data_IF_838343717539
#
_entry.id   IF_838343717539
#
_cell.length_a   1.000
_cell.length_b   1.000
_cell.length_c   1.000
_cell.angle_alpha   90.00
_cell.angle_beta   90.00
_cell.angle_gamma   90.00
#
_symmetry.space_group_name_H-M   'P 1'
#
loop_
_entity.id
_entity.type
_entity.pdbx_description
1 polymer ?
#
# COMPACT_ATOMS: atom_id res chain seq x y z
N UNK A 1 13.25 10.52 2.57
CA UNK A 1 12.23 9.94 2.37
C UNK A 1 12.22 8.36 2.69
N UNK A 2 11.26 8.27 3.68
CA UNK A 2 11.33 6.63 3.51
C UNK A 2 10.93 5.90 2.01
N UNK A 3 11.53 4.44 1.83
CA UNK A 3 11.43 3.94 0.82
C UNK A 3 10.09 3.27 0.88
N UNK A 4 9.19 3.20 -0.22
CA UNK A 4 7.78 2.67 -0.40
C UNK A 4 7.93 1.11 -0.16
N UNK A 5 6.85 0.50 0.64
CA UNK A 5 7.00 -1.14 0.29
C UNK A 5 6.38 -1.05 -1.04
N UNK A 6 7.02 -2.42 -1.60
CA UNK A 6 6.68 -2.48 -3.26
C UNK A 6 6.60 -3.90 -3.13
N UNK A 7 6.26 -4.44 -4.09
CA UNK A 7 6.42 -6.19 -4.27
C UNK A 7 7.98 -6.45 -4.94
N UNK A 8 8.72 -7.24 -4.75
CA UNK A 8 10.12 -7.17 -4.91
C UNK A 8 9.53 -8.57 -6.51
N UNK A 9 9.23 -9.86 -5.93
CA UNK A 9 9.25 -10.75 -6.38
C UNK A 9 7.43 -11.75 -5.83
N UNK A 10 7.72 -12.54 -6.44
CA UNK A 10 6.74 -13.82 -6.57
C UNK A 10 7.47 -14.95 -6.01
N UNK A 11 6.53 -15.94 -5.16
CA UNK A 11 7.68 -17.14 -5.21
C UNK A 11 7.29 -17.87 -6.33
N UNK A 12 6.72 -18.44 -6.72
CA UNK A 12 5.78 -18.38 -8.40
C UNK A 12 7.04 -18.11 -9.33
N UNK A 13 7.39 -17.33 -9.13
CA UNK A 13 8.09 -16.57 -10.85
C UNK A 13 7.35 -15.85 -11.58
N UNK A 14 5.82 -15.30 -11.19
CA UNK A 14 5.05 -14.97 -11.97
C UNK A 14 5.08 -13.19 -11.43
N UNK A 15 4.11 -12.73 -12.32
CA UNK A 15 4.35 -10.99 -12.20
C UNK A 15 3.13 -10.67 -10.60
N UNK A 16 3.51 -10.44 -9.75
CA UNK A 16 2.30 -9.41 -8.84
C UNK A 16 1.42 -9.56 -8.76
N UNK A 17 0.14 -9.73 -8.37
CA UNK A 17 -0.92 -9.64 -8.57
C UNK A 17 -1.40 -7.93 -8.31
N UNK A 18 -2.15 -7.32 -9.19
CA UNK A 18 -2.10 -5.94 -9.17
C UNK A 18 -4.34 -6.09 -9.25
N UNK A 19 -4.67 -5.24 -7.92
CA UNK A 19 -6.07 -5.21 -8.29
C UNK A 19 -6.07 -3.66 -7.67
N UNK A 20 -7.62 -3.12 -8.89
CA UNK A 20 -7.97 -1.63 -8.86
C UNK A 20 -9.31 -1.70 -8.62
N UNK A 21 -9.79 -0.98 -7.48
CA UNK A 21 -11.14 -0.67 -6.61
C UNK A 21 -11.06 0.55 -6.45
N UNK A 22 -12.38 1.27 -6.10
CA UNK A 22 -12.41 2.59 -5.47
C UNK A 22 -12.09 3.05 -4.32
N UNK A 23 -11.58 4.01 -4.23
CA UNK A 23 -11.06 4.66 -3.02
C UNK A 23 -12.46 5.07 -2.22
N UNK A 24 -12.59 5.00 -1.03
CA UNK A 24 -13.64 5.60 0.33
C UNK A 24 -13.09 7.41 -0.18
N UNK A 25 -14.15 8.00 0.08
CA UNK A 25 -13.80 9.39 0.11
C UNK A 25 -13.08 9.64 1.51
N UNK A 26 -12.26 10.97 1.83
CA UNK A 26 -11.33 11.56 2.28
C UNK A 26 -9.65 10.37 2.82
N UNK A 27 -9.72 9.15 2.24
CA UNK A 27 -8.84 8.47 1.99
C UNK A 27 -7.75 9.41 1.51
N UNK A 28 -6.49 9.58 1.46
CA UNK A 28 -5.72 9.99 0.70
C UNK A 28 -4.18 9.29 1.24
N UNK A 29 -3.44 8.25 0.41
CA UNK A 29 -2.55 7.53 1.06
C UNK A 29 -1.54 8.22 -0.27
N UNK A 30 -0.16 7.37 -0.40
CA UNK A 30 0.97 7.34 -0.98
C UNK A 30 1.38 5.56 -1.26
N UNK A 31 2.09 5.56 -2.38
CA UNK A 31 2.21 4.74 -2.85
C UNK A 31 3.08 4.08 -2.02
N UNK A 32 2.95 2.51 -1.50
CA UNK A 32 3.63 1.79 -0.41
C UNK A 32 2.76 1.99 0.64
N UNK A 33 1.68 2.66 0.87
CA UNK A 33 0.81 2.22 2.14
C UNK A 33 0.16 1.12 1.63
N UNK A 34 0.35 0.50 3.04
CA UNK A 34 -0.83 -0.76 3.19
C UNK A 34 -2.42 -0.21 3.17
N UNK A 35 -2.92 -1.35 2.31
CA UNK A 35 -4.42 -1.22 2.31
C UNK A 35 -5.81 -2.28 2.71
N UNK A 36 -6.41 -1.69 2.94
CA UNK A 36 -7.74 -2.99 3.30
C UNK A 36 -8.88 -2.57 2.48
N UNK A 37 -10.01 -3.69 1.99
CA UNK A 37 -10.38 -3.19 1.69
C UNK A 37 -12.17 -3.07 2.81
N UNK A 38 -12.71 -2.18 2.75
CA UNK A 38 -14.46 -1.64 3.65
C UNK A 38 -14.80 -2.44 3.06
N UNK A 39 -16.19 -2.94 4.33
CA UNK A 39 -17.04 -3.81 3.94
C UNK A 39 -18.03 -3.24 2.66
N UNK A 40 -17.75 -1.73 2.19
CA UNK A 40 -18.34 -1.56 0.80
C UNK A 40 -17.41 -1.74 -0.41
N UNK A 41 -16.27 -2.43 -0.36
CA UNK A 41 -15.36 -3.05 -0.92
C UNK A 41 -14.47 -1.85 -1.73
N UNK A 42 -14.75 -0.75 -1.21
CA UNK A 42 -13.76 0.24 -1.17
C UNK A 42 -12.51 0.39 -0.20
N UNK A 43 -11.35 0.88 -1.02
CA UNK A 43 -10.14 0.47 -0.45
C UNK A 43 -9.80 1.71 0.94
N UNK A 44 -9.42 1.45 1.31
CA UNK A 44 -8.87 2.28 2.53
C UNK A 44 -7.72 2.24 3.28
N UNK A 45 -6.99 3.24 3.70
CA UNK A 45 -5.54 2.46 4.94
C UNK A 45 -6.00 1.52 5.86
N UNK A 46 -4.77 0.46 5.62
CA UNK A 46 -4.63 -0.40 6.74
C UNK A 46 -5.08 -0.04 8.25
N UNK A 47 -5.37 -0.40 9.11
CA UNK A 47 -5.70 0.01 10.64
C UNK A 47 -4.91 -0.64 11.14
N UNK A 48 -3.83 -1.57 10.53
CA UNK A 48 -3.22 -1.93 11.96
C UNK A 48 -2.97 -3.32 12.12
N UNK A 49 -4.77 -3.84 11.96
CA UNK A 49 -5.47 -4.98 12.71
C UNK A 49 -5.64 -5.89 11.83
N UNK A 50 -4.95 -7.39 12.10
CA UNK A 50 -5.27 -8.70 11.69
C UNK A 50 -6.59 -8.91 11.14
N UNK A 51 -7.58 -8.53 11.99
CA UNK A 51 -8.99 -8.83 11.69
C UNK A 51 -9.83 -7.87 10.65
N UNK A 52 -9.26 -6.55 10.54
CA UNK A 52 -9.54 -6.32 8.95
C UNK A 52 -9.13 -6.70 7.99
N UNK A 53 -8.21 -6.94 7.87
CA UNK A 53 -7.17 -8.05 6.59
C UNK A 53 -6.54 -6.79 6.14
N UNK A 54 -5.30 -6.99 5.54
CA UNK A 54 -4.49 -6.44 4.78
C UNK A 54 -4.84 -6.91 3.22
N UNK A 55 -5.29 -6.16 2.37
CA UNK A 55 -5.32 -6.80 1.34
C UNK A 55 -4.02 -5.95 0.45
N UNK A 56 -3.12 -5.22 0.64
CA UNK A 56 -1.90 -5.38 0.04
C UNK A 56 -1.30 -3.81 -0.06
N UNK A 57 -0.46 -3.33 -0.83
CA UNK A 57 0.07 -2.17 -0.77
C UNK A 57 -0.51 -1.50 -1.59
N UNK A 58 -0.65 -0.25 -1.45
CA UNK A 58 -0.57 0.80 -2.73
C UNK A 58 0.33 0.86 -3.51
N UNK A 59 0.24 1.23 -5.05
CA UNK A 59 0.89 0.96 -6.22
C UNK A 59 0.92 2.90 -6.39
N UNK A 60 -0.12 3.62 -6.19
CA UNK A 60 -0.28 4.50 -6.83
C UNK A 60 -0.82 5.71 -5.67
N UNK A 61 -0.66 6.61 -6.12
CA UNK A 61 -1.17 7.69 -5.15
C UNK A 61 -2.70 7.94 -5.01
N UNK A 62 -3.40 7.91 -3.61
CA UNK A 62 -4.70 8.20 -3.64
C UNK A 62 -5.18 9.39 -4.60
N UNK A 63 -6.66 9.45 -4.95
CA UNK A 63 -7.18 10.34 -5.70
C UNK A 63 -7.48 11.26 -4.74
N UNK A 64 -7.54 12.65 -4.94
CA UNK A 64 -8.64 13.56 -4.67
C UNK A 64 -10.05 13.36 -4.67
N UNK A 65 -11.38 13.04 -4.11
CA UNK A 65 -12.24 12.34 -4.02
C UNK A 65 -13.59 14.10 -3.86
N UNK A 66 -14.50 13.66 -4.54
CA UNK A 66 -15.45 14.55 -4.30
C UNK A 66 -16.59 13.45 -2.85
N UNK A 67 -16.70 12.38 -3.54
CA UNK A 67 -17.63 11.15 -2.77
C UNK A 67 -16.60 10.13 -3.09
N UNK A 68 -16.85 8.81 -2.32
CA UNK A 68 -16.65 7.81 -2.76
C UNK A 68 -16.29 6.96 -4.10
N UNK A 69 -15.51 6.98 -4.58
CA UNK A 69 -14.98 6.56 -6.10
C UNK A 69 -14.93 7.42 -7.44
N UNK A 70 -15.14 8.43 -6.53
CA UNK A 70 -15.70 10.17 -8.04
C UNK A 70 -14.85 11.01 -7.10
N UNK A 71 -13.72 10.78 -8.62
CA UNK A 71 -12.02 11.33 -8.41
C UNK A 71 -12.83 13.04 -8.72
N UNK A 72 -12.40 13.77 -7.65
CA UNK A 72 -12.30 15.48 -8.33
C UNK A 72 -11.56 15.71 -9.51
N UNK A 73 -11.94 16.22 -10.76
CA UNK A 73 -11.59 17.25 -11.75
C UNK A 73 -11.30 18.34 -11.18
N UNK A 74 -9.55 18.45 -11.09
CA UNK A 74 -9.11 19.80 -11.21
C UNK A 74 -8.81 20.60 -12.33
N UNK A 75 -9.81 21.56 -12.89
CA UNK A 75 -9.81 22.39 -14.17
C UNK A 75 -8.92 23.31 -13.64
N UNK A 76 -8.46 23.82 -14.98
CA UNK A 76 -7.84 25.61 -15.26
C UNK A 76 -8.35 26.06 -16.15
N UNK A 77 -9.13 27.14 -16.01
CA UNK A 77 -9.56 27.67 -17.04
C UNK A 77 -10.51 27.14 -18.13
N UNK A 78 -11.20 27.16 -18.97
CA UNK A 78 -11.51 26.88 -19.82
C UNK A 78 -11.41 26.08 -21.54
N UNK A 79 -12.55 25.26 -22.10
CA UNK A 79 -11.96 24.77 -23.22
C UNK A 79 -12.86 25.66 -24.28
N UNK A 80 -11.96 26.47 -25.10
CA UNK A 80 -12.61 27.13 -26.31
C UNK A 80 -13.58 26.29 -27.03
N UNK A 81 -15.03 26.76 -26.97
CA UNK A 81 -16.32 25.72 -27.66
C UNK A 81 -16.54 24.72 -27.09
N UNK A 82 -16.14 24.14 -25.87
CA UNK A 82 -16.37 22.91 -25.56
C UNK A 82 -16.56 23.24 -24.12
N UNK A 83 -17.70 23.70 -23.72
CA UNK A 83 -18.03 24.33 -22.29
C UNK A 83 -18.18 23.04 -21.32
N UNK A 84 -18.50 22.18 -21.06
CA UNK A 84 -18.40 20.97 -20.51
C UNK A 84 -16.81 19.85 -20.75
N UNK A 85 -15.78 20.66 -21.21
CA UNK A 85 -14.78 19.67 -21.52
C UNK A 85 -13.98 20.73 -20.47
N UNK A 86 -13.26 19.99 -19.73
CA UNK A 86 -11.83 20.39 -18.52
C UNK A 86 -10.41 20.29 -19.40
N UNK A 87 -9.62 21.44 -18.63
CA UNK A 87 -8.47 21.38 -19.12
C UNK A 87 -7.56 20.66 -18.26
N UNK A 88 -7.29 19.75 -18.99
CA UNK A 88 -6.01 18.37 -18.54
C UNK A 88 -4.53 19.02 -18.47
N UNK A 89 -3.97 18.96 -17.08
CA UNK A 89 -2.40 19.35 -17.46
C UNK A 89 -1.94 18.36 -17.97
N UNK A 90 -0.95 18.45 -19.45
CA UNK A 90 -0.02 17.43 -19.92
C UNK A 90 0.90 17.13 -18.42
N UNK A 91 0.54 15.36 -17.61
CA UNK A 91 1.33 15.22 -17.03
C UNK A 91 0.63 14.95 -15.64
N UNK A 92 -0.80 15.14 -15.21
CA UNK A 92 -1.60 15.36 -14.34
C UNK A 92 -2.02 13.79 -14.56
N UNK A 93 -1.85 13.39 -12.91
CA UNK A 93 -1.83 11.64 -12.69
C UNK A 93 -3.71 11.55 -13.14
N UNK A 94 -3.66 10.17 -13.47
CA UNK A 94 -5.02 9.79 -13.75
C UNK A 94 -5.73 9.57 -12.23
N UNK A 95 -7.00 10.52 -12.58
CA UNK A 95 -7.66 10.44 -11.37
C UNK A 95 -9.21 10.05 -11.75
N UNK A 96 -9.45 8.68 -11.81
CA UNK A 96 -10.23 7.88 -11.80
C UNK A 96 -10.80 7.52 -10.58
N UNK A 97 -10.75 7.51 -9.47
CA UNK A 97 -11.05 7.21 -8.24
C UNK A 97 -10.87 6.20 -7.84
N UNK A 98 -10.01 5.70 -8.61
CA UNK A 98 -9.71 4.23 -8.21
C UNK A 98 -7.88 4.09 -7.53
N UNK A 99 -8.20 2.96 -6.51
CA UNK A 99 -6.56 2.72 -6.72
C UNK A 99 -6.31 1.48 -6.91
N UNK A 100 -4.57 1.25 -7.61
CA UNK A 100 -4.39 -0.03 -7.84
C UNK A 100 -3.16 -0.09 -6.65
N UNK A 101 -3.61 -1.20 -6.05
CA UNK A 101 -2.50 -2.18 -5.33
C UNK A 101 -1.96 -3.63 -5.74
N UNK A 102 -1.31 -3.88 -4.72
CA UNK A 102 -0.14 -5.06 -4.88
C UNK A 102 -1.11 -5.82 -3.98
N UNK A 103 -1.49 -7.15 -4.29
CA UNK A 103 -2.51 -8.09 -3.28
C UNK A 103 -1.29 -8.91 -2.76
N UNK A 104 -1.69 -8.73 -1.84
CA UNK A 104 -0.96 -9.78 -0.41
C UNK A 104 -1.34 -10.85 -0.57
N UNK A 105 -1.34 -12.08 -0.92
CA UNK A 105 -1.24 -13.59 -0.77
C UNK A 105 -0.19 -13.62 -1.30
N UNK A 106 -0.07 -15.40 -1.09
CA UNK A 106 0.65 -16.47 -0.19
C UNK A 106 2.23 -16.49 -1.34
N UNK A 107 2.04 -16.00 -2.44
CA UNK A 107 2.74 -16.23 -3.51
C UNK A 107 4.12 -14.64 -3.64
N UNK A 108 3.54 -13.09 -2.93
CA UNK A 108 3.72 -12.09 -3.30
C UNK A 108 5.12 -11.97 -2.47
N UNK A 109 5.80 -11.72 -1.95
CA UNK A 109 6.99 -10.96 -1.30
C UNK A 109 7.08 -9.80 -1.70
N UNK A 110 7.25 -9.09 -0.30
CA UNK A 110 7.21 -7.49 -0.08
C UNK A 110 8.76 -6.99 -0.10
N UNK A 111 8.86 -6.09 -0.44
CA UNK A 111 10.32 -5.31 0.32
C UNK A 111 9.68 -3.99 0.86
N UNK A 112 10.66 -3.56 2.31
CA UNK A 112 10.19 -2.71 2.95
C UNK A 112 11.12 -2.16 3.88
N UNK A 113 11.68 -1.11 4.94
CA UNK A 113 12.42 -0.67 5.60
C UNK A 113 12.14 -0.76 7.03
N UNK A 114 12.97 -2.05 8.52
CA UNK A 114 12.70 -1.71 9.65
C UNK A 114 12.43 -0.41 10.22
N UNK A 115 11.70 -0.35 11.17
CA UNK A 115 11.66 0.90 12.36
C UNK A 115 13.20 1.45 12.80
N UNK A 116 12.94 2.64 13.01
CA UNK A 116 14.01 3.63 13.05
C UNK A 116 14.93 2.68 14.26
N UNK A 117 16.13 1.87 14.53
CA UNK A 117 17.22 2.01 15.28
C UNK A 117 17.53 0.01 15.31
N UNK A 118 16.64 -0.66 14.29
CA UNK A 118 16.37 -1.95 14.34
C UNK A 118 17.44 -2.73 13.12
N UNK A 119 18.64 -2.85 13.34
CA UNK A 119 19.60 -3.49 12.62
C UNK A 119 19.77 -4.64 12.91
N UNK A 120 19.79 -6.21 12.35
CA UNK A 120 19.99 -6.93 12.46
C UNK A 120 20.07 -8.23 11.60
N UNK A 121 21.38 -9.34 11.45
CA UNK A 121 20.98 -10.31 10.46
C UNK A 121 20.54 -11.55 10.98
N UNK A 122 19.76 -11.24 11.97
CA UNK A 122 18.85 -12.57 12.53
C UNK A 122 17.22 -12.61 12.62
N UNK A 123 16.83 -12.00 11.59
CA UNK A 123 15.66 -11.38 11.79
C UNK A 123 14.63 -12.19 10.78
N UNK A 124 15.26 -13.21 9.90
CA UNK A 124 14.39 -14.21 9.04
C UNK A 124 13.88 -14.89 9.82
N UNK A 125 12.46 -15.11 9.84
CA UNK A 125 11.54 -15.64 9.84
C UNK A 125 10.53 -15.60 10.96
N UNK A 126 11.15 -14.01 11.81
CA UNK A 126 10.35 -13.26 12.53
C UNK A 126 9.38 -12.78 12.21
N UNK A 127 8.22 -12.68 13.20
CA UNK A 127 6.82 -11.89 12.85
C UNK A 127 6.94 -10.46 13.43
N UNK A 128 6.14 -9.84 12.79
CA UNK A 128 6.41 -8.51 12.72
C UNK A 128 5.14 -7.49 12.48
N UNK A 129 5.04 -6.41 12.91
CA UNK A 129 4.00 -5.20 11.93
C UNK A 129 4.46 -4.62 11.47
N UNK A 130 2.78 -4.09 11.04
CA UNK A 130 3.32 -2.51 10.30
C UNK A 130 2.93 -1.60 10.89
N UNK A 131 3.89 -0.69 11.30
CA UNK A 131 3.59 0.76 12.12
C UNK A 131 4.08 1.77 11.31
N UNK A 132 3.19 2.67 11.46
CA UNK A 132 3.46 3.98 10.96
C UNK A 132 4.04 5.04 11.55
N UNK A 133 5.02 5.46 11.34
CA UNK A 133 5.44 7.02 11.88
C UNK A 133 5.12 8.08 11.97
N UNK A 134 5.74 9.25 12.64
CA UNK A 134 4.51 10.74 12.52
C UNK A 134 4.94 11.17 11.74
N UNK A 135 5.51 11.11 10.15
CA UNK A 135 5.55 11.59 9.42
C UNK A 135 4.70 10.46 7.96
N UNK A 136 3.52 9.71 8.80
CA UNK A 136 2.86 9.24 8.06
C UNK A 136 3.55 8.07 7.01
N UNK A 137 4.90 7.65 7.10
CA UNK A 137 5.39 6.24 6.47
C UNK A 137 5.36 5.24 7.35
N UNK A 138 5.19 4.14 6.47
CA UNK A 138 4.86 2.81 7.15
C UNK A 138 6.49 1.94 7.11
N UNK A 139 6.35 1.38 8.09
CA UNK A 139 7.89 0.24 8.65
C UNK A 139 7.34 -0.82 9.16
N UNK A 140 8.59 -1.69 8.81
CA UNK A 140 8.35 -3.02 9.97
C UNK A 140 8.82 -2.75 11.18
N UNK A 141 7.83 -3.23 11.99
CA UNK A 141 8.16 -2.93 13.28
C UNK A 141 8.35 -4.57 14.10
N UNK A 142 9.63 -5.23 14.56
CA UNK A 142 9.76 -6.33 14.78
C UNK A 142 10.03 -6.36 16.54
N UNK A 143 9.64 -4.69 17.15
CA UNK A 143 10.29 -5.12 18.51
C UNK A 143 9.36 -5.27 19.40
N UNK A 144 8.02 -4.61 18.98
CA UNK A 144 6.39 -4.77 19.80
C UNK A 144 5.50 -5.15 19.10
N UNK A 145 5.68 -6.42 18.18
CA UNK A 145 4.21 -6.78 17.51
C UNK A 145 3.55 -6.82 18.20
N UNK A 146 2.44 -6.82 18.14
CA UNK A 146 1.28 -7.28 19.17
C UNK A 146 0.15 -7.99 18.05
N UNK A 147 0.15 -7.78 16.75
CA UNK A 147 -1.43 -8.13 15.96
C UNK A 147 -0.56 -9.58 14.56
N UNK A 148 0.98 -9.37 14.71
CA UNK A 148 2.23 -10.04 13.66
C UNK A 148 1.40 -9.91 12.55
N UNK A 149 1.57 -8.94 11.29
CA UNK A 149 0.67 -8.47 10.17
C UNK A 149 1.78 -9.53 9.40
N UNK A 150 3.10 -9.46 9.50
CA UNK A 150 3.93 -10.05 8.38
C UNK A 150 4.99 -10.60 8.58
N UNK A 151 5.77 -11.74 8.11
CA UNK A 151 6.47 -12.47 8.25
C UNK A 151 8.09 -11.73 7.54
N UNK A 152 9.39 -11.46 8.40
CA UNK A 152 10.41 -11.77 7.31
C UNK A 152 10.98 -13.05 7.04
N UNK A 153 11.30 -12.61 5.71
CA UNK A 153 11.46 -13.75 4.68
C UNK A 153 13.39 -13.92 3.97
N UNK A 154 13.99 -12.71 4.01
CA UNK A 154 15.10 -12.37 3.87
C UNK A 154 15.80 -10.77 4.01
N UNK A 155 16.69 -10.38 4.44
CA UNK A 155 17.42 -9.31 4.39
C UNK A 155 18.19 -8.84 3.54
N UNK A 156 18.17 -7.52 2.83
CA UNK A 156 19.02 -7.13 2.07
C UNK A 156 20.58 -7.06 2.14
N UNK A 157 20.69 -7.40 1.28
CA UNK A 157 22.40 -7.47 1.51
C UNK A 157 23.14 -6.33 1.24
N UNK A 158 22.79 -5.77 0.77
CA UNK A 158 23.27 -4.09 0.80
C UNK A 158 22.91 -2.70 1.21
N UNK A 159 21.65 -3.68 2.27
CA UNK A 159 21.17 -2.36 3.38
C UNK A 159 21.00 -3.46 4.15
N UNK A 160 21.27 -2.91 5.56
CA UNK A 160 21.19 -3.72 6.92
C UNK A 160 19.83 -3.49 7.76
N UNK A 161 18.91 -2.50 7.01
CA UNK A 161 17.32 -2.39 7.65
C UNK A 161 16.35 -2.16 6.68
N UNK A 162 16.87 -2.84 5.43
CA UNK A 162 15.54 -3.59 4.27
C UNK A 162 15.35 -4.50 4.51
N UNK A 163 14.08 -5.52 4.49
CA UNK A 163 13.91 -6.58 4.58
C UNK A 163 13.18 -7.19 3.55
N UNK A 164 13.20 -8.21 3.38
CA UNK A 164 12.06 -8.81 2.07
C UNK A 164 11.07 -10.13 3.68
N UNK A 165 9.39 -9.47 2.48
CA UNK A 165 8.49 -10.04 3.84
C UNK A 165 7.27 -10.92 3.06
N UNK A 166 6.47 -11.59 3.41
CA UNK A 166 5.63 -12.01 3.64
C UNK A 166 4.22 -11.52 4.07
N UNK A 167 3.40 -11.23 3.92
CA UNK A 167 1.96 -11.43 5.07
C UNK A 167 1.61 -12.46 5.63
N UNK A 168 1.45 -12.77 6.48
CA UNK A 168 1.16 -13.86 6.92
C UNK A 168 -0.76 -14.22 6.59
N UNK A 169 -1.12 -15.60 6.89
CA UNK A 169 -2.35 -16.21 6.57
C UNK A 169 -3.29 -14.99 6.97
N UNK A 170 -3.09 -14.91 8.54
CA UNK A 170 -4.08 -14.81 9.13
C UNK A 170 -4.57 -13.13 8.62
N UNK A 171 -3.57 -12.37 8.62
CA UNK A 171 -3.49 -11.00 7.84
C UNK A 171 -3.66 -10.44 6.70
N UNK A 172 -4.06 -11.25 6.04
CA UNK A 172 -4.23 -11.42 4.54
C UNK A 172 -5.87 -10.95 4.17
N UNK A 173 -6.43 -10.31 4.08
CA UNK A 173 -7.59 -10.43 3.32
C UNK A 173 -7.88 -11.30 2.59
N UNK A 174 -8.71 -11.95 2.73
CA UNK A 174 -8.89 -13.39 1.89
C UNK A 174 -10.37 -12.98 0.73
N UNK A 175 -9.88 -13.14 -0.54
CA UNK A 175 -10.31 -12.16 -1.69
C UNK A 175 -11.62 -13.32 -1.15
N UNK A 176 -13.04 -12.53 -1.14
CA UNK A 176 -14.37 -13.03 -1.54
C UNK A 176 -14.98 -13.48 -2.87
#
# INVERSE_FOLDING_TARGET
>A
MGIPIHSSRTISGNQPAIRRVGENASETFLKGVPVQLGTDGLVTEFDGSVAGGLAGFSLEPGSNLTTDAVAETLTFGSVQNQSAAANIPRGAPLNDGRNGFEVANADTVFKGVLDAGTTTQALVGTLADLVKDGDNQWSIDVTSPAENVVRIVAIDDDATNVVYFTVIEAARQIEA
#
